data_IF_722205639450
#
_entry.id   IF_722205639450
#
_cell.length_a   1.000
_cell.length_b   1.000
_cell.length_c   1.000
_cell.angle_alpha   90.00
_cell.angle_beta   90.00
_cell.angle_gamma   90.00
#
_symmetry.space_group_name_H-M   'P 1'
#
loop_
_entity.id
_entity.type
_entity.pdbx_description
1 polymer ?
#
# COMPACT_ATOMS: atom_id res chain seq x y z
N UNK A 1 -6.46 4.98 -17.77
CA UNK A 1 -5.73 3.95 -18.24
C UNK A 1 -5.30 3.49 -17.06
N UNK A 2 -6.00 2.35 -16.75
CA UNK A 2 -5.77 2.26 -14.94
C UNK A 2 -5.15 0.96 -15.50
N UNK A 3 -3.53 0.95 -15.03
CA UNK A 3 -2.73 -0.19 -14.82
C UNK A 3 -3.23 -1.12 -13.84
N UNK A 4 -3.97 -2.21 -14.39
CA UNK A 4 -4.18 -3.16 -13.29
C UNK A 4 -3.44 -3.93 -13.22
N UNK A 5 -2.67 -3.57 -12.18
CA UNK A 5 -0.89 -4.73 -11.35
C UNK A 5 -1.61 -5.72 -11.01
N UNK A 6 -1.78 -6.31 -12.01
CA UNK A 6 -2.39 -8.17 -11.46
C UNK A 6 -0.77 -8.92 -10.81
N UNK A 7 -0.21 -8.37 -9.22
CA UNK A 7 0.73 -8.72 -9.09
C UNK A 7 0.44 -10.15 -8.43
N UNK A 8 0.90 -11.37 -9.10
CA UNK A 8 1.38 -12.33 -8.76
C UNK A 8 2.01 -12.49 -7.40
N UNK A 9 1.06 -13.21 -6.68
CA UNK A 9 1.62 -14.19 -5.11
C UNK A 9 3.10 -15.20 -5.66
N UNK A 10 3.71 -13.96 -5.18
CA UNK A 10 5.34 -14.30 -5.41
C UNK A 10 5.94 -13.81 -3.60
N UNK A 11 6.43 -14.06 -2.91
CA UNK A 11 7.27 -13.44 -1.65
C UNK A 11 8.67 -13.26 -1.82
N UNK A 12 8.43 -11.89 -2.60
CA UNK A 12 9.64 -10.79 -2.99
C UNK A 12 8.90 -10.19 -2.29
N UNK A 13 10.19 -9.79 -1.29
CA UNK A 13 10.05 -8.36 -0.65
C UNK A 13 10.18 -7.36 -1.57
N UNK A 14 9.32 -6.47 -2.07
CA UNK A 14 8.75 -5.69 -2.98
C UNK A 14 9.45 -4.32 -2.48
N UNK A 15 10.11 -3.71 -3.07
CA UNK A 15 10.43 -2.86 -2.85
C UNK A 15 9.95 -1.07 -3.41
N UNK A 16 8.83 -0.90 -3.66
CA UNK A 16 8.14 0.05 -3.72
C UNK A 16 8.58 1.60 -2.79
N UNK A 17 9.50 1.84 -2.32
CA UNK A 17 9.89 3.15 -2.10
C UNK A 17 10.15 4.59 -2.89
N UNK A 18 9.12 5.10 -2.81
CA UNK A 18 8.69 6.65 -3.58
C UNK A 18 7.97 6.10 -4.47
N UNK A 19 7.29 4.82 -4.71
CA UNK A 19 6.27 4.22 -6.05
C UNK A 19 4.99 5.34 -5.95
N UNK A 20 4.79 6.01 -7.39
CA UNK A 20 3.65 6.67 -7.81
C UNK A 20 2.68 5.67 -7.72
N UNK A 21 2.03 5.39 -6.79
CA UNK A 21 0.56 4.64 -6.86
C UNK A 21 -1.00 5.00 -6.42
N UNK A 22 -0.98 6.48 -7.13
CA UNK A 22 -2.34 7.64 -6.59
C UNK A 22 -3.00 7.08 -7.30
N UNK A 23 -4.16 6.57 -6.93
CA UNK A 23 -5.75 6.26 -7.30
C UNK A 23 -5.78 4.53 -8.13
N UNK A 24 -4.15 4.13 -7.20
CA UNK A 24 -4.32 2.62 -7.73
C UNK A 24 -4.93 1.39 -7.32
N UNK A 25 -5.56 0.55 -8.15
CA UNK A 25 -6.86 -0.34 -7.27
C UNK A 25 -5.73 -1.66 -6.90
N UNK A 26 -5.50 -1.40 -5.36
CA UNK A 26 -4.94 -2.63 -4.77
C UNK A 26 -6.17 -3.83 -3.51
N UNK A 27 -7.47 -3.12 -3.94
CA UNK A 27 -8.43 -4.29 -3.45
C UNK A 27 -8.42 -5.62 -3.20
N UNK A 28 -7.83 -6.61 -1.73
CA UNK A 28 -7.42 -7.39 -1.73
C UNK A 28 -6.24 -7.73 -1.51
N UNK A 29 -5.18 -6.91 -1.97
CA UNK A 29 -3.81 -7.41 -2.64
C UNK A 29 -3.00 -7.81 -1.22
N UNK A 30 -1.61 -8.86 -1.86
CA UNK A 30 -0.98 -9.36 -0.67
C UNK A 30 0.13 -8.41 -1.06
N UNK A 31 0.15 -7.04 -0.18
CA UNK A 31 1.33 -6.61 0.51
C UNK A 31 2.27 -6.74 1.75
N UNK A 32 2.35 -8.24 2.19
CA UNK A 32 3.02 -8.63 3.49
C UNK A 32 4.37 -8.37 3.45
N UNK A 33 5.19 -7.50 3.98
CA UNK A 33 6.53 -7.30 4.05
C UNK A 33 6.84 -6.07 3.12
N UNK A 34 5.92 -5.66 2.46
CA UNK A 34 6.65 -4.95 1.63
C UNK A 34 6.82 -3.52 1.72
N UNK A 35 7.76 -2.92 0.98
CA UNK A 35 8.78 -1.33 2.07
C UNK A 35 7.84 -0.15 0.91
N UNK A 36 6.94 0.88 1.34
CA UNK A 36 6.40 1.66 0.78
C UNK A 36 6.78 2.79 1.77
N UNK A 37 8.13 2.95 1.84
CA UNK A 37 8.72 4.57 2.83
C UNK A 37 8.45 5.62 1.53
N UNK A 38 7.69 6.29 1.82
CA UNK A 38 7.67 7.56 0.80
C UNK A 38 6.51 7.56 -0.65
N UNK A 39 6.20 6.07 -0.25
CA UNK A 39 5.05 5.76 -1.53
C UNK A 39 3.82 6.86 -1.50
N UNK A 40 3.56 7.41 -2.73
CA UNK A 40 2.24 8.17 -2.93
C UNK A 40 1.19 7.68 -3.57
N UNK A 41 0.12 7.14 -2.13
CA UNK A 41 -1.00 6.02 -2.61
C UNK A 41 -2.46 6.78 -2.39
N UNK A 42 -2.19 8.02 -2.86
CA UNK A 42 -3.15 9.33 -2.63
C UNK A 42 -4.32 8.75 -3.65
N UNK A 43 -5.60 8.53 -3.03
CA UNK A 43 -6.86 7.85 -4.01
C UNK A 43 -7.03 6.65 -3.94
N UNK A 44 -5.56 6.18 -3.33
CA UNK A 44 -5.89 4.40 -3.89
C UNK A 44 -6.67 3.27 -3.22
N UNK A 45 -7.44 2.67 -3.69
CA UNK A 45 -7.86 1.64 -3.27
C UNK A 45 -7.30 0.41 -2.39
N UNK A 46 -6.90 0.70 -1.14
CA UNK A 46 -6.73 -0.89 -0.54
C UNK A 46 -7.85 -1.82 0.35
N UNK A 47 -8.89 -1.41 -0.24
CA UNK A 47 -9.92 -2.29 0.69
C UNK A 47 -9.45 -3.82 0.79
N UNK A 48 -9.76 -4.05 2.29
CA UNK A 48 -9.15 -5.79 2.40
C UNK A 48 -8.06 -6.20 1.66
N UNK A 49 -7.16 -5.22 1.83
CA UNK A 49 -5.83 -5.33 1.24
C UNK A 49 -4.70 -6.27 2.65
N UNK A 50 -4.39 -6.88 2.57
CA UNK A 50 -3.03 -7.90 3.58
C UNK A 50 -1.98 -6.89 3.26
N UNK A 51 -1.55 -6.02 3.91
CA UNK A 51 -0.27 -5.20 4.95
C UNK A 51 0.18 -6.08 5.72
N UNK A 52 0.66 -6.74 6.24
CA UNK A 52 0.80 -7.34 7.77
C UNK A 52 2.59 -7.33 6.96
N UNK A 53 2.92 -6.55 8.37
CA UNK A 53 4.57 -6.51 8.33
C UNK A 53 4.89 -5.07 7.19
N UNK A 54 3.78 -4.80 6.64
CA UNK A 54 4.38 -3.80 5.83
C UNK A 54 5.10 -2.44 5.75
N UNK A 55 5.74 -1.77 5.31
CA UNK A 55 6.30 -0.28 6.35
C UNK A 55 6.13 0.90 5.18
N UNK A 56 5.20 1.41 6.04
CA UNK A 56 4.83 2.55 5.31
C UNK A 56 5.21 4.00 5.34
N UNK A 57 6.90 4.09 6.09
CA UNK A 57 6.85 5.08 6.68
C UNK A 57 6.89 6.50 5.30
N UNK A 58 6.58 8.11 6.14
CA UNK A 58 6.91 8.69 4.89
C UNK A 58 6.06 8.83 3.82
N UNK A 59 4.63 7.56 4.25
CA UNK A 59 3.62 7.69 3.00
C UNK A 59 2.77 8.29 2.85
N UNK A 60 2.12 8.77 1.91
CA UNK A 60 1.13 9.54 1.41
C UNK A 60 -0.05 8.87 0.70
N UNK A 61 -1.06 8.78 1.89
CA UNK A 61 -2.30 8.16 1.64
C UNK A 61 -3.56 8.88 2.23
N UNK A 62 -3.24 10.20 1.56
CA UNK A 62 -4.50 11.26 1.28
C UNK A 62 -5.46 10.64 0.17
N UNK A 63 -6.75 10.74 1.21
CA UNK A 63 -8.27 10.20 0.39
C UNK A 63 -8.29 8.37 0.07
N UNK A 64 -7.00 7.61 0.67
CA UNK A 64 -6.90 5.80 0.24
C UNK A 64 -8.00 5.37 0.73
N UNK A 65 -8.27 4.52 0.48
CA UNK A 65 -10.04 4.02 0.74
C UNK A 65 -8.75 2.00 1.58
N UNK A 66 -9.05 2.27 2.84
CA UNK A 66 -8.41 1.13 3.55
C UNK A 66 -9.48 0.53 4.11
N UNK A 67 -10.82 0.39 3.62
CA UNK A 67 -11.69 -0.33 4.68
C UNK A 67 -11.53 -2.28 4.83
N UNK A 68 -11.41 -2.23 6.03
CA UNK A 68 -10.80 -3.66 5.72
C UNK A 68 -9.51 -4.07 5.73
N UNK A 69 -8.90 -3.12 5.59
CA UNK A 69 -7.28 -3.66 5.59
C UNK A 69 -6.74 -4.21 6.38
N UNK A 70 -5.99 -4.98 6.38
CA UNK A 70 -4.94 -6.03 7.41
C UNK A 70 -4.10 -5.55 7.15
N UNK A 71 -3.58 -4.69 8.59
CA UNK A 71 -2.54 -3.85 8.93
C UNK A 71 -1.60 -4.75 10.33
N UNK A 72 -1.80 -5.96 10.18
CA UNK A 72 -1.43 -5.98 12.01
C UNK A 72 0.57 -6.30 11.25
N UNK A 73 0.91 -5.76 12.25
CA UNK A 73 2.30 -5.88 13.05
C UNK A 73 2.73 -4.80 11.38
N UNK A 74 1.95 -3.97 10.42
CA UNK A 74 2.59 -2.78 9.96
C UNK A 74 2.95 -1.51 10.53
N UNK A 75 4.27 -1.12 9.65
CA UNK A 75 5.04 -0.19 10.62
C UNK A 75 4.58 1.42 9.88
N UNK A 76 4.01 2.22 10.55
CA UNK A 76 3.61 3.60 10.21
C UNK A 76 4.09 4.17 10.55
N UNK A 77 5.12 4.86 10.35
CA UNK A 77 5.67 6.76 10.57
C UNK A 77 5.81 7.68 9.89
N UNK A 78 5.47 8.71 10.39
CA UNK A 78 5.07 9.91 9.45
C UNK A 78 4.12 9.35 8.06
N UNK A 79 3.08 8.86 8.45
CA UNK A 79 2.03 8.47 7.33
C UNK A 79 0.99 10.05 7.46
N UNK A 80 1.15 10.54 6.25
CA UNK A 80 0.25 11.47 5.65
C UNK A 80 -1.29 11.03 5.35
N UNK A 81 -2.44 11.28 6.42
CA UNK A 81 -3.61 10.95 6.03
C UNK A 81 -4.23 12.57 6.23
N UNK A 82 -5.09 13.12 5.32
CA UNK A 82 -5.47 14.56 5.37
C UNK A 82 -6.74 14.27 4.13
#
# INVERSE_FOLDING_TARGET
MGFGFSVFSTAAAFFLTGAFLVGAFLAGAFLRGVFLTGAFLAGAFLVGAFLTGAFLVGAFLVGAFLAGAFLAGAFLAGVFLV
#
